data_IF_711744647772
#
_entry.id   IF_711744647772
#
_cell.length_a   1.000
_cell.length_b   1.000
_cell.length_c   1.000
_cell.angle_alpha   90.00
_cell.angle_beta   90.00
_cell.angle_gamma   90.00
#
_symmetry.space_group_name_H-M   'P 1'
#
loop_
_entity.id
_entity.type
_entity.pdbx_description
1 polymer ?
#
# COMPACT_ATOMS: atom_id res chain seq x y z
N UNK A 1 7.61 37.34 -69.21
CA UNK A 1 6.53 38.01 -69.98
C UNK A 1 5.40 36.74 -69.16
N UNK A 2 4.34 37.30 -68.59
CA UNK A 2 3.61 38.02 -68.74
C UNK A 2 2.66 37.76 -67.27
N UNK A 3 3.01 38.67 -66.63
CA UNK A 3 1.81 39.66 -65.65
C UNK A 3 0.45 39.23 -65.77
N UNK A 4 0.31 39.14 -63.95
CA UNK A 4 -1.05 38.90 -63.05
C UNK A 4 -2.02 39.69 -63.28
N UNK A 5 -3.51 39.52 -63.08
CA UNK A 5 -4.71 40.20 -63.14
C UNK A 5 -5.57 38.74 -63.04
N UNK A 6 -6.97 39.07 -62.37
CA UNK A 6 -7.59 39.57 -61.13
C UNK A 6 -8.71 38.91 -60.80
N UNK A 7 -8.90 38.81 -58.77
CA UNK A 7 -9.97 39.75 -58.68
C UNK A 7 -11.24 38.43 -58.40
N UNK A 8 -11.86 38.77 -57.55
CA UNK A 8 -13.14 38.52 -56.87
C UNK A 8 -14.26 37.64 -57.31
N UNK A 9 -14.43 37.01 -56.04
CA UNK A 9 -15.84 36.36 -55.64
C UNK A 9 -15.86 35.75 -54.43
N UNK A 10 -16.45 36.60 -53.30
CA UNK A 10 -17.55 36.11 -52.60
C UNK A 10 -17.85 35.64 -52.09
N UNK A 11 -18.11 35.33 -50.61
CA UNK A 11 -19.04 34.72 -50.04
C UNK A 11 -18.91 33.23 -48.83
N UNK A 12 -19.51 33.50 -48.06
CA UNK A 12 -20.30 32.52 -46.87
C UNK A 12 -19.29 31.63 -45.87
N UNK A 13 -19.13 32.20 -45.03
CA UNK A 13 -19.50 31.57 -43.56
C UNK A 13 -19.11 30.95 -42.72
N UNK A 14 -18.76 30.48 -41.54
CA UNK A 14 -18.92 29.47 -40.62
C UNK A 14 -18.66 28.04 -40.50
N UNK A 15 -17.26 27.33 -40.05
CA UNK A 15 -16.88 26.94 -39.13
C UNK A 15 -15.55 27.03 -38.71
N UNK A 16 -15.65 27.80 -37.63
CA UNK A 16 -14.45 27.37 -36.75
C UNK A 16 -14.63 25.69 -36.19
N UNK A 17 -14.67 24.99 -36.71
CA UNK A 17 -14.16 23.81 -35.68
C UNK A 17 -13.00 23.55 -35.08
N UNK A 18 -12.59 24.13 -34.09
CA UNK A 18 -12.10 23.93 -32.94
C UNK A 18 -12.57 22.40 -32.95
N UNK A 19 -11.55 21.24 -32.81
CA UNK A 19 -11.54 20.65 -31.98
C UNK A 19 -10.74 20.40 -31.06
N UNK A 20 -11.54 20.89 -29.93
CA UNK A 20 -11.64 21.05 -28.92
C UNK A 20 -11.29 19.58 -28.12
N UNK A 21 -10.12 19.11 -27.61
CA UNK A 21 -10.15 17.98 -26.77
C UNK A 21 -11.49 17.84 -25.74
N UNK A 22 -11.91 17.54 -25.76
CA UNK A 22 -12.91 16.66 -24.59
C UNK A 22 -12.84 15.24 -24.42
N UNK A 23 -11.67 14.92 -24.32
CA UNK A 23 -11.27 14.03 -23.01
C UNK A 23 -11.15 14.94 -21.78
N UNK A 24 -12.56 14.71 -21.08
CA UNK A 24 -12.52 15.30 -19.78
C UNK A 24 -11.90 13.68 -19.56
N UNK A 25 -10.69 13.49 -19.16
CA UNK A 25 -9.59 13.06 -17.90
C UNK A 25 -9.37 14.18 -16.97
N UNK A 26 -10.09 14.23 -16.44
CA UNK A 26 -10.02 14.66 -15.01
C UNK A 26 -8.69 14.64 -14.48
N UNK A 27 -7.68 14.89 -13.60
CA UNK A 27 -6.36 14.61 -12.88
C UNK A 27 -6.67 13.35 -12.56
N UNK A 28 -6.56 12.06 -12.98
CA UNK A 28 -6.15 10.41 -12.87
C UNK A 28 -4.76 10.81 -12.22
N UNK A 29 -4.57 11.06 -10.98
CA UNK A 29 -3.57 11.04 -9.51
C UNK A 29 -3.36 9.37 -10.35
N UNK A 30 -2.15 8.64 -9.54
CA UNK A 30 -1.97 7.51 -10.00
C UNK A 30 -2.95 6.91 -8.26
N UNK A 31 -3.53 5.78 -8.40
CA UNK A 31 -4.03 5.29 -7.57
C UNK A 31 -3.66 5.54 -6.07
N UNK A 32 -4.35 6.09 -5.40
CA UNK A 32 -3.62 5.99 -3.95
C UNK A 32 -3.51 4.46 -3.59
N UNK A 33 -2.09 4.28 -3.32
CA UNK A 33 -2.11 2.97 -2.83
C UNK A 33 -3.10 2.97 -1.52
N UNK A 34 -3.86 2.47 -1.62
CA UNK A 34 -4.93 1.71 -0.66
C UNK A 34 -3.99 1.32 0.58
N UNK A 35 -3.53 1.84 1.31
CA UNK A 35 -2.79 1.16 2.77
C UNK A 35 -3.37 0.03 3.08
N UNK A 36 -2.99 -0.89 3.18
CA UNK A 36 -3.74 -2.28 4.32
C UNK A 36 -3.77 -2.10 5.52
N UNK A 37 -5.50 -2.12 6.40
CA UNK A 37 -5.58 -1.70 7.67
C UNK A 37 -4.77 -2.49 8.53
N UNK A 38 -3.63 -3.18 8.14
CA UNK A 38 -2.21 -3.52 9.25
C UNK A 38 -1.22 -2.60 9.11
N UNK A 39 -1.02 -2.33 8.48
CA UNK A 39 0.50 -1.00 8.02
C UNK A 39 0.25 -0.07 9.31
N UNK A 40 1.95 -0.33 9.58
CA UNK A 40 2.22 0.81 10.89
C UNK A 40 2.81 -0.37 11.80
N UNK A 41 3.31 0.15 12.87
CA UNK A 41 3.71 -0.03 14.25
C UNK A 41 3.03 -1.07 15.05
N UNK A 42 3.48 -1.92 15.79
CA UNK A 42 2.40 -2.81 16.62
C UNK A 42 3.83 -3.74 17.51
N UNK A 43 3.17 -3.33 18.82
CA UNK A 43 4.10 -3.72 20.36
C UNK A 43 3.29 -5.28 20.27
N UNK A 44 4.30 -6.04 20.83
CA UNK A 44 3.87 -7.04 21.49
C UNK A 44 3.11 -6.78 23.58
N UNK A 45 2.51 -8.15 23.44
CA UNK A 45 1.87 -8.03 25.14
C UNK A 45 3.12 -7.71 26.23
N UNK A 46 4.48 -7.62 25.84
CA UNK A 46 5.78 -7.55 26.67
C UNK A 46 6.12 -6.82 26.80
N UNK A 47 6.15 -5.85 25.67
CA UNK A 47 6.32 -4.29 25.45
C UNK A 47 7.88 -4.43 24.80
N UNK A 48 8.66 -5.99 24.30
CA UNK A 48 9.40 -6.69 24.01
C UNK A 48 9.48 -6.41 22.75
N UNK A 49 9.06 -6.98 21.87
CA UNK A 49 9.19 -6.91 20.08
C UNK A 49 8.30 -5.84 20.01
N UNK A 50 9.05 -5.16 18.76
CA UNK A 50 8.29 -3.37 17.90
C UNK A 50 8.35 -4.51 16.29
N UNK A 51 7.14 -4.79 16.10
CA UNK A 51 6.66 -5.25 14.84
C UNK A 51 6.48 -4.19 13.53
N UNK A 52 6.46 -4.00 12.43
CA UNK A 52 6.42 -3.55 11.57
C UNK A 52 5.66 -3.84 10.12
N UNK A 53 4.57 -3.48 9.65
CA UNK A 53 3.84 -4.12 8.98
C UNK A 53 3.89 -2.96 7.96
N UNK A 54 4.77 -2.58 6.54
CA UNK A 54 4.81 -1.62 5.50
C UNK A 54 5.12 -1.96 4.03
N UNK A 55 4.15 -1.74 3.39
CA UNK A 55 4.24 -2.47 1.79
C UNK A 55 4.85 -3.77 1.39
N UNK A 56 4.04 -4.89 2.50
CA UNK A 56 3.86 -6.02 1.93
C UNK A 56 5.41 -6.58 3.08
N UNK A 57 6.07 -6.10 3.56
CA UNK A 57 6.87 -6.23 4.52
C UNK A 57 7.00 -6.58 6.01
N UNK A 58 7.16 -7.29 6.44
CA UNK A 58 7.17 -7.34 8.11
C UNK A 58 8.27 -7.72 8.62
N UNK A 59 8.59 -6.79 9.64
CA UNK A 59 9.74 -6.50 10.68
C UNK A 59 9.54 -6.46 11.62
N UNK A 60 10.62 -7.52 12.77
CA UNK A 60 10.31 -7.09 14.30
C UNK A 60 11.72 -6.97 15.06
N UNK A 61 12.01 -6.12 15.49
CA UNK A 61 12.98 -5.25 16.55
C UNK A 61 13.11 -5.34 18.05
N UNK A 62 14.01 -5.72 18.38
CA UNK A 62 13.81 -5.59 19.79
C UNK A 62 13.58 -3.78 20.68
N UNK A 63 12.72 -3.51 21.66
CA UNK A 63 12.55 -2.22 21.61
C UNK A 63 13.70 -1.89 22.86
N UNK A 64 14.92 -2.49 23.16
CA UNK A 64 15.51 -1.90 24.55
C UNK A 64 16.63 -1.85 23.66
N UNK A 65 17.29 -2.86 22.58
CA UNK A 65 18.41 -2.76 21.82
C UNK A 65 18.52 -2.26 20.55
N UNK A 66 17.01 -2.27 19.47
CA UNK A 66 16.69 -2.36 18.18
C UNK A 66 17.25 -3.48 17.12
N UNK A 67 17.93 -4.21 17.90
CA UNK A 67 18.40 -5.61 17.37
C UNK A 67 17.36 -6.63 16.27
N UNK A 68 17.23 -6.54 15.31
CA UNK A 68 16.20 -6.96 14.46
C UNK A 68 16.27 -8.86 14.89
N UNK A 69 14.70 -8.90 15.45
CA UNK A 69 14.69 -10.16 16.02
C UNK A 69 13.78 -11.47 14.75
N UNK A 70 13.01 -10.69 13.87
CA UNK A 70 12.73 -11.15 13.10
C UNK A 70 12.12 -9.99 11.49
N UNK A 71 11.90 -11.12 10.79
CA UNK A 71 12.25 -10.73 8.78
C UNK A 71 11.46 -11.31 8.30
N UNK A 72 10.48 -10.82 7.30
CA UNK A 72 9.53 -11.53 6.65
C UNK A 72 8.77 -10.67 5.60
N UNK A 73 7.40 -10.87 5.35
CA UNK A 73 6.36 -10.35 4.63
C UNK A 73 4.75 -11.04 5.41
N UNK A 74 4.11 -9.81 4.54
CA UNK A 74 2.84 -10.34 4.99
C UNK A 74 1.82 -10.04 4.14
N UNK A 75 0.85 -10.97 3.82
CA UNK A 75 -0.22 -10.39 2.90
C UNK A 75 -1.25 -10.68 3.74
N UNK A 76 -2.41 -9.81 2.82
CA UNK A 76 -3.68 -9.80 3.33
C UNK A 76 -4.70 -11.07 2.69
N UNK A 77 -5.05 -11.99 3.69
CA UNK A 77 -6.00 -13.30 3.27
C UNK A 77 -7.36 -12.95 3.35
N UNK A 78 -7.75 -11.66 3.42
CA UNK A 78 -9.07 -11.24 3.72
C UNK A 78 -9.03 -9.57 4.04
N UNK A 79 -10.24 -8.91 4.51
CA UNK A 79 -10.71 -7.54 4.44
C UNK A 79 -9.71 -7.07 6.21
N UNK A 80 -9.71 -7.99 7.16
CA UNK A 80 -9.26 -7.68 8.77
C UNK A 80 -8.18 -9.06 8.49
N UNK A 81 -7.66 -10.05 7.76
CA UNK A 81 -7.51 -11.00 8.08
C UNK A 81 -5.87 -10.97 7.34
N UNK A 82 -4.61 -11.19 7.99
CA UNK A 82 -3.32 -11.16 7.08
C UNK A 82 -2.78 -11.96 7.98
N UNK A 83 -1.45 -13.20 6.88
CA UNK A 83 -1.32 -13.86 7.04
C UNK A 83 0.28 -13.63 6.36
N UNK A 84 1.27 -13.76 7.85
CA UNK A 84 2.78 -13.50 8.13
C UNK A 84 3.24 -14.88 7.70
N UNK A 85 4.75 -14.05 7.06
CA UNK A 85 5.45 -15.62 7.03
C UNK A 85 6.63 -14.86 6.60
N UNK A 86 7.62 -15.59 7.57
CA UNK A 86 9.43 -15.19 7.55
C UNK A 86 10.07 -15.78 8.56
N UNK A 87 11.45 -15.47 9.14
CA UNK A 87 12.35 -15.77 9.92
C UNK A 87 12.43 -15.32 10.84
N UNK A 88 12.95 -15.99 12.43
CA UNK A 88 12.98 -15.59 13.38
C UNK A 88 14.75 -15.41 13.34
N UNK A 89 15.38 -14.21 13.40
CA UNK A 89 17.11 -14.26 13.37
C UNK A 89 18.03 -14.67 14.40
N UNK A 90 17.02 -14.50 15.61
CA UNK A 90 17.72 -15.39 16.63
C UNK A 90 17.30 -16.69 17.14
N UNK A 91 16.90 -17.45 16.86
CA UNK A 91 16.40 -18.46 16.82
C UNK A 91 16.80 -19.26 15.45
N UNK A 92 16.97 -19.18 14.12
CA UNK A 92 17.35 -19.26 13.02
C UNK A 92 15.93 -20.33 12.62
N UNK A 93 14.76 -19.59 12.99
CA UNK A 93 14.17 -20.88 12.80
C UNK A 93 12.62 -20.00 11.63
N UNK A 94 12.17 -20.46 10.57
CA UNK A 94 11.09 -20.18 10.15
C UNK A 94 9.62 -19.94 10.88
N UNK A 95 9.39 -18.82 10.51
CA UNK A 95 8.05 -18.33 11.40
C UNK A 95 6.73 -18.27 10.28
N UNK A 96 5.23 -18.42 11.09
CA UNK A 96 4.41 -17.83 10.54
C UNK A 96 3.34 -18.49 11.18
N UNK A 97 2.51 -17.10 11.23
CA UNK A 97 0.74 -16.72 12.20
C UNK A 97 0.38 -15.96 10.95
N UNK A 98 -0.89 -16.45 11.51
CA UNK A 98 -2.42 -15.43 10.94
C UNK A 98 -2.86 -14.23 11.83
N UNK A 99 -3.02 -13.34 11.51
CA UNK A 99 -3.46 -12.35 12.58
C UNK A 99 -4.73 -12.02 11.71
N UNK A 100 -5.92 -11.58 13.04
CA UNK A 100 -7.33 -11.04 12.68
C UNK A 100 -7.16 -9.73 12.72
N UNK A 101 -7.59 -8.54 12.49
CA UNK A 101 -7.32 -7.08 13.09
C UNK A 101 -8.99 -6.99 13.68
N UNK A 102 -8.86 -7.01 14.94
CA UNK A 102 -10.38 -7.36 15.81
C UNK A 102 -10.95 -5.71 16.13
N UNK A 103 -9.64 -4.54 16.22
CA UNK A 103 -9.95 -3.13 16.31
C UNK A 103 -9.14 -2.58 15.21
N UNK A 104 -9.20 -1.03 15.04
CA UNK A 104 -7.77 -0.27 14.60
C UNK A 104 -6.46 -0.68 15.57
N UNK A 105 -6.62 -0.91 16.82
CA UNK A 105 -5.76 -1.11 17.63
C UNK A 105 -5.23 -2.20 17.98
N UNK A 106 -5.67 -3.47 17.47
CA UNK A 106 -5.49 -4.86 18.11
C UNK A 106 -5.45 -5.66 17.00
N UNK A 107 -4.64 -6.31 17.50
CA UNK A 107 -4.71 -7.88 16.54
C UNK A 107 -4.12 -8.83 17.06
N UNK A 108 -5.19 -10.09 16.46
CA UNK A 108 -4.83 -10.90 17.62
C UNK A 108 -4.74 -12.06 16.83
N UNK A 109 -3.43 -12.95 17.33
CA UNK A 109 -2.22 -13.64 15.87
C UNK A 109 -2.28 -15.17 16.69
N UNK A 110 -2.07 -16.01 15.98
CA UNK A 110 -2.32 -17.65 15.94
C UNK A 110 -1.10 -18.05 14.91
N UNK A 111 -0.07 -18.97 15.86
CA UNK A 111 0.94 -18.78 15.40
C UNK A 111 0.76 -20.76 15.08
N UNK A 112 1.64 -20.84 13.62
CA UNK A 112 1.43 -22.69 13.17
C UNK A 112 1.08 -23.83 14.08
N UNK A 113 1.85 -23.58 15.63
CA UNK A 113 1.84 -24.28 16.50
C UNK A 113 0.61 -24.10 17.21
N UNK A 114 -0.22 -23.39 16.95
CA UNK A 114 -1.40 -23.24 17.93
C UNK A 114 -1.31 -21.92 19.26
N UNK A 115 -0.10 -21.40 19.25
CA UNK A 115 -0.36 -20.70 20.28
C UNK A 115 -0.74 -18.86 19.67
N UNK A 116 -1.42 -18.55 20.55
CA UNK A 116 -1.88 -17.07 20.35
C UNK A 116 -1.31 -15.89 21.20
N UNK A 117 -1.09 -15.09 20.57
CA UNK A 117 -0.59 -13.81 21.06
C UNK A 117 -1.44 -12.58 20.56
N UNK A 118 -1.14 -11.46 21.30
CA UNK A 118 -1.86 -10.19 20.74
C UNK A 118 -0.81 -9.27 20.60
N UNK A 119 -0.45 -8.20 19.61
CA UNK A 119 -0.17 -7.19 19.07
C UNK A 119 -0.97 -5.95 19.08
N UNK A 120 -0.75 -4.75 19.64
CA UNK A 120 -0.91 -3.58 19.74
C UNK A 120 -0.36 -2.44 18.84
N UNK A 121 -1.41 -1.85 18.28
CA UNK A 121 -0.81 -0.86 17.49
C UNK A 121 0.12 0.23 18.27
N UNK A 122 1.38 0.69 18.16
CA UNK A 122 2.03 1.56 18.28
C UNK A 122 1.50 3.22 17.52
N UNK A 123 0.88 4.21 17.98
CA UNK A 123 1.17 5.48 17.90
C UNK A 123 1.87 6.36 17.45
#
# INVERSE_FOLDING_TARGET
MTIARKLLSAGVVAAAAALAACTTAGPGGPPSATRSPVEGSWIDAQGTGLSTFAGGSFKTVATDTGQKLADGSYAMTGGTSVQIQGTSLIRQTPISFNCLLISTSQLNCTSVSGQNFVLTRRT
#
